data_IF_966279169245
#
_entry.id   IF_966279169245
#
_cell.length_a   1.000
_cell.length_b   1.000
_cell.length_c   1.000
_cell.angle_alpha   90.00
_cell.angle_beta   90.00
_cell.angle_gamma   90.00
#
_symmetry.space_group_name_H-M   'P 1'
#
loop_
_entity.id
_entity.type
_entity.pdbx_description
1 polymer ?
#
# COMPACT_ATOMS: atom_id res chain seq x y z
N UNK A 1 -8.29 10.73 -6.28
CA UNK A 1 -9.53 10.69 -4.36
C UNK A 1 -10.28 10.15 -4.36
N UNK A 2 -10.45 9.09 -3.27
CA UNK A 2 -11.31 8.12 -3.12
C UNK A 2 -12.65 9.04 -3.16
N UNK A 3 -13.96 8.37 -3.59
CA UNK A 3 -14.82 8.80 -3.79
C UNK A 3 -15.74 7.66 -3.66
N UNK A 4 -16.49 7.97 -2.38
CA UNK A 4 -17.65 7.02 -1.60
C UNK A 4 -18.72 8.26 -1.14
N UNK A 5 -19.99 7.42 -1.19
CA UNK A 5 -20.88 8.21 -0.43
C UNK A 5 -21.38 7.16 0.91
N UNK A 6 -20.24 6.10 1.26
CA UNK A 6 -20.51 5.73 2.26
C UNK A 6 -20.20 6.32 3.78
N UNK A 7 -20.61 6.04 4.62
CA UNK A 7 -20.13 6.18 6.13
C UNK A 7 -19.35 6.07 6.66
N UNK A 8 -18.76 5.13 6.46
CA UNK A 8 -17.13 4.67 6.94
C UNK A 8 -16.33 3.74 5.43
N UNK A 9 -15.18 3.31 5.48
CA UNK A 9 -14.27 2.79 4.30
C UNK A 9 -13.91 1.74 5.51
N UNK A 10 -13.53 0.64 4.60
CA UNK A 10 -12.76 -0.60 4.88
C UNK A 10 -12.04 -0.78 3.60
N UNK A 11 -10.74 -0.40 4.67
CA UNK A 11 -9.52 -0.73 3.50
C UNK A 11 -8.80 -2.02 3.90
N UNK A 12 -8.59 -2.84 2.67
CA UNK A 12 -8.12 -3.78 2.88
C UNK A 12 -5.99 -3.27 2.35
N UNK A 13 -5.15 -3.69 3.34
CA UNK A 13 -3.53 -3.42 3.56
C UNK A 13 -2.74 -4.33 3.39
N UNK A 14 -1.87 -4.90 2.14
CA UNK A 14 -1.45 -5.77 1.75
C UNK A 14 0.53 -4.38 1.00
N UNK A 15 1.41 -5.72 1.24
CA UNK A 15 2.32 -5.21 0.45
C UNK A 15 3.42 -6.07 0.65
N UNK A 16 5.24 -5.92 0.23
CA UNK A 16 5.95 -6.84 0.33
C UNK A 16 5.73 -8.09 0.10
N UNK A 17 4.90 -8.37 -1.04
CA UNK A 17 4.73 -9.95 -1.55
C UNK A 17 5.44 -10.66 -1.89
N UNK A 18 6.18 -9.51 -3.04
CA UNK A 18 8.01 -10.45 -3.31
C UNK A 18 7.55 -11.75 -4.18
N UNK A 19 6.27 -12.07 -4.65
CA UNK A 19 6.07 -13.26 -5.89
C UNK A 19 6.83 -12.96 -7.11
N UNK A 20 7.62 -14.24 -7.57
CA UNK A 20 7.63 -15.31 -6.60
C UNK A 20 9.23 -15.26 -6.27
N UNK A 21 9.68 -14.56 -5.91
CA UNK A 21 10.89 -14.66 -5.10
C UNK A 21 10.91 -14.87 -4.02
N UNK A 22 9.84 -15.09 -2.59
CA UNK A 22 9.39 -14.79 -0.98
C UNK A 22 8.31 -16.04 -1.06
N UNK A 23 7.67 -15.91 -2.26
CA UNK A 23 6.20 -16.88 -2.28
C UNK A 23 5.76 -17.10 -3.17
N UNK A 24 5.06 -18.20 -3.71
CA UNK A 24 4.60 -18.46 -4.95
C UNK A 24 3.25 -17.81 -5.04
N UNK A 25 2.63 -17.31 -4.35
CA UNK A 25 1.61 -16.56 -4.27
C UNK A 25 0.63 -16.08 -2.93
N UNK A 26 -0.01 -15.09 -3.17
CA UNK A 26 -0.51 -14.09 -2.13
C UNK A 26 -1.52 -15.72 -1.45
N UNK A 27 -1.46 -15.76 -0.35
CA UNK A 27 -2.18 -16.87 0.75
C UNK A 27 -3.75 -16.59 0.55
N UNK A 28 -4.56 -17.93 -0.30
CA UNK A 28 -5.89 -17.24 -0.35
C UNK A 28 -6.64 -16.89 0.75
N UNK A 29 -6.61 -16.89 1.76
CA UNK A 29 -7.13 -17.08 3.49
C UNK A 29 -7.30 -15.03 3.82
N UNK A 30 -6.15 -15.02 3.13
CA UNK A 30 -6.20 -13.54 2.93
C UNK A 30 -7.12 -12.45 2.14
N UNK A 31 -6.97 -13.19 1.11
CA UNK A 31 -7.74 -13.36 -0.17
C UNK A 31 -8.99 -13.00 0.02
N UNK A 32 -9.59 -14.33 0.42
CA UNK A 32 -10.82 -14.44 0.99
C UNK A 32 -11.17 -13.61 2.15
N UNK A 33 -10.34 -13.40 3.24
CA UNK A 33 -10.96 -12.68 4.56
C UNK A 33 -11.52 -11.34 3.50
N UNK A 34 -10.65 -9.83 3.02
CA UNK A 34 -10.88 -9.29 1.81
C UNK A 34 -12.45 -9.58 1.45
N UNK A 35 -12.47 -10.34 0.92
CA UNK A 35 -13.40 -11.19 0.12
C UNK A 35 -14.67 -10.45 0.45
N UNK A 36 -15.00 -11.49 2.01
CA UNK A 36 -16.06 -11.65 2.86
C UNK A 36 -16.58 -10.77 3.38
N UNK A 37 -15.28 -9.62 4.15
CA UNK A 37 -15.48 -8.39 4.84
C UNK A 37 -15.90 -7.46 3.97
N UNK A 38 -15.78 -7.42 2.34
CA UNK A 38 -16.43 -6.54 1.25
C UNK A 38 -15.59 -4.91 1.38
N UNK A 39 -14.06 -5.23 1.21
CA UNK A 39 -13.37 -3.77 1.44
C UNK A 39 -14.15 -3.14 0.31
N UNK A 40 -13.83 -2.15 0.32
CA UNK A 40 -13.79 -1.07 -0.10
C UNK A 40 -12.55 -0.69 -0.96
N UNK A 41 -11.41 -0.72 -0.48
CA UNK A 41 -10.56 -0.36 -1.59
C UNK A 41 -9.22 -1.21 -0.71
N UNK A 42 -8.61 -2.17 -2.00
CA UNK A 42 -7.21 -2.46 -1.41
C UNK A 42 -5.72 -1.64 -1.95
N UNK A 43 -5.20 -1.35 -0.74
CA UNK A 43 -3.95 -0.66 -0.57
C UNK A 43 -2.42 -1.56 -1.09
N UNK A 44 -2.11 -1.91 -2.15
CA UNK A 44 -0.71 -2.20 -1.68
C UNK A 44 0.47 -1.67 -1.96
N UNK A 45 1.17 -1.85 -0.97
CA UNK A 45 2.55 -0.68 -0.48
C UNK A 45 3.60 -0.78 -1.08
N UNK A 46 3.54 -1.61 -2.38
CA UNK A 46 4.60 -1.98 -3.61
C UNK A 46 5.59 -3.41 -3.25
N UNK A 47 6.58 -3.98 -3.96
CA UNK A 47 7.17 -4.93 -3.54
C UNK A 47 6.08 -6.33 -4.18
N UNK A 48 5.24 -5.89 -5.45
CA UNK A 48 4.94 -7.17 -6.07
C UNK A 48 5.62 -7.88 -6.97
N UNK A 49 7.12 -7.72 -7.52
CA UNK A 49 8.43 -8.07 -8.22
C UNK A 49 7.52 -8.69 -9.46
N UNK A 50 6.65 -8.95 -9.28
CA UNK A 50 5.78 -9.24 -11.10
C UNK A 50 4.47 -8.91 -11.54
N UNK A 51 4.09 -7.74 -12.43
CA UNK A 51 3.30 -7.60 -12.73
C UNK A 51 1.96 -8.44 -12.59
N UNK A 52 2.27 -9.40 -12.89
CA UNK A 52 1.13 -10.52 -12.54
C UNK A 52 0.36 -10.57 -11.11
N UNK A 53 0.97 -10.06 -10.17
CA UNK A 53 0.51 -9.77 -8.99
C UNK A 53 -0.38 -8.84 -9.22
N UNK A 54 -0.47 -7.72 -9.49
CA UNK A 54 -1.14 -6.63 -10.01
C UNK A 54 -2.35 -6.82 -10.60
N UNK A 55 -1.79 -7.33 -11.52
CA UNK A 55 -3.34 -7.95 -12.71
C UNK A 55 -4.18 -8.76 -11.62
N UNK A 56 -3.44 -9.98 -11.36
CA UNK A 56 -4.49 -10.73 -10.63
C UNK A 56 -5.77 -10.27 -9.62
N UNK A 57 -4.51 -9.20 -8.75
CA UNK A 57 -5.28 -8.46 -7.72
C UNK A 57 -6.86 -7.62 -8.14
N UNK A 58 -6.34 -6.89 -9.53
CA UNK A 58 -7.07 -5.79 -10.62
C UNK A 58 -8.26 -6.91 -10.77
N UNK A 59 -8.20 -8.08 -11.17
CA UNK A 59 -9.46 -9.19 -11.82
C UNK A 59 -10.29 -9.42 -10.77
N UNK A 60 -9.50 -10.12 -9.29
CA UNK A 60 -10.29 -10.02 -8.18
C UNK A 60 -11.29 -8.83 -7.73
N UNK A 61 -10.45 -8.33 -7.57
CA UNK A 61 -11.38 -6.92 -6.74
C UNK A 61 -11.63 -5.69 -7.78
N UNK A 62 -11.56 -5.70 -8.94
CA UNK A 62 -12.01 -4.58 -9.51
C UNK A 62 -10.62 -3.41 -9.94
N UNK A 63 -10.04 -3.64 -11.01
CA UNK A 63 -9.16 -2.04 -11.13
C UNK A 63 -9.51 -1.13 -10.40
N UNK A 64 -10.41 -0.41 -10.26
CA UNK A 64 -10.53 1.17 -9.68
C UNK A 64 -10.87 0.58 -7.91
N UNK A 65 -11.19 -0.42 -7.85
CA UNK A 65 -10.52 -0.45 -6.11
C UNK A 65 -9.03 -0.86 -6.26
N UNK A 66 -8.15 -1.20 -6.46
CA UNK A 66 -6.72 -1.69 -6.40
C UNK A 66 -5.86 0.12 -6.05
N UNK A 67 -5.35 0.45 -5.08
CA UNK A 67 -4.63 1.44 -5.11
C UNK A 67 -3.00 0.88 -4.90
N UNK A 68 -2.26 1.34 -5.53
CA UNK A 68 -0.73 0.47 -5.63
C UNK A 68 0.21 1.66 -6.39
N UNK A 69 1.22 1.36 -5.47
CA UNK A 69 2.77 2.18 -5.17
C UNK A 69 3.53 1.19 -5.86
N UNK A 70 4.58 1.47 -6.18
CA UNK A 70 6.23 0.77 -6.42
C UNK A 70 6.88 0.49 -5.12
N UNK A 71 7.62 -0.83 -5.40
CA UNK A 71 8.76 -1.13 -4.14
C UNK A 71 9.65 -0.81 -4.69
N UNK A 72 10.99 -1.07 -3.90
CA UNK A 72 12.32 -0.89 -4.71
C UNK A 72 12.80 -2.49 -5.29
N UNK A 73 12.35 -3.52 -5.30
CA UNK A 73 12.22 -4.58 -6.03
C UNK A 73 11.43 -4.95 -7.19
N UNK A 74 10.48 -3.80 -7.89
CA UNK A 74 9.41 -4.36 -8.72
C UNK A 74 10.09 -3.74 -9.96
N UNK A 75 9.56 -4.60 -10.94
CA UNK A 75 10.53 -4.73 -12.12
C UNK A 75 9.91 -3.59 -13.38
N UNK A 76 10.81 -3.16 -14.60
CA UNK A 76 10.56 -2.36 -14.96
C UNK A 76 8.61 -2.20 -15.56
N UNK A 77 8.01 -2.85 -15.49
CA UNK A 77 6.54 -3.30 -16.33
C UNK A 77 6.25 -2.36 -15.11
N UNK A 78 5.92 -2.82 -14.15
CA UNK A 78 5.36 -1.85 -12.63
C UNK A 78 5.63 -0.66 -12.67
N UNK A 79 7.22 -0.39 -12.60
CA UNK A 79 7.47 1.42 -13.07
C UNK A 79 7.48 2.49 -13.94
N UNK A 80 6.73 1.70 -14.97
CA UNK A 80 5.69 2.27 -16.27
C UNK A 80 4.81 2.88 -15.87
N UNK A 81 4.00 1.90 -14.79
CA UNK A 81 2.32 2.03 -14.55
C UNK A 81 1.79 2.40 -12.98
N UNK A 82 2.88 2.35 -12.00
CA UNK A 82 2.78 2.34 -10.72
C UNK A 82 3.46 3.51 -10.35
N UNK A 83 2.79 4.49 -9.52
CA UNK A 83 3.71 5.47 -9.08
C UNK A 83 4.83 5.13 -7.85
N UNK A 84 5.40 6.04 -7.52
CA UNK A 84 6.45 5.58 -6.24
C UNK A 84 5.92 6.03 -4.95
N UNK A 85 4.96 7.26 -5.10
CA UNK A 85 4.19 7.37 -3.74
C UNK A 85 2.58 8.08 -4.31
N UNK A 86 1.85 8.14 -3.52
CA UNK A 86 0.64 9.10 -3.57
C UNK A 86 0.05 9.44 -2.07
N UNK A 87 -0.52 10.79 -2.74
CA UNK A 87 -1.23 11.47 -1.78
C UNK A 87 -2.71 11.40 -2.10
N UNK A 88 -3.83 10.83 -1.23
CA UNK A 88 -4.81 10.80 -1.12
C UNK A 88 -5.67 11.37 0.32
N UNK A 89 -7.18 11.21 -0.08
CA UNK A 89 -8.11 11.82 1.34
C UNK A 89 -8.65 10.35 1.59
N UNK A 90 -8.83 10.27 2.58
CA UNK A 90 -9.44 8.91 3.36
C UNK A 90 -10.48 9.57 4.57
N UNK A 91 -11.26 9.44 3.96
CA UNK A 91 -12.50 9.99 4.50
C UNK A 91 -11.84 11.48 5.34
N UNK A 92 -11.91 12.21 4.84
CA UNK A 92 -11.48 13.80 5.26
C UNK A 92 -9.96 13.75 5.63
N UNK A 93 -9.42 12.93 5.81
CA UNK A 93 -7.95 12.79 6.21
C UNK A 93 -6.78 12.35 5.20
N UNK A 94 -5.43 13.65 5.49
CA UNK A 94 -4.63 14.07 4.18
C UNK A 94 -3.98 12.46 4.60
N UNK A 95 -3.44 11.70 3.49
CA UNK A 95 -2.98 10.38 3.70
C UNK A 95 -1.57 10.37 2.58
N UNK A 96 -0.54 10.04 3.24
CA UNK A 96 0.67 9.84 2.22
C UNK A 96 1.39 8.39 2.62
N UNK A 97 1.05 7.69 0.84
CA UNK A 97 1.52 6.25 1.00
C UNK A 97 2.46 6.10 0.36
N UNK A 98 3.51 5.17 0.97
CA UNK A 98 4.85 5.42 0.04
C UNK A 98 5.60 3.54 0.52
N UNK A 99 6.00 3.23 0.08
CA UNK A 99 6.87 1.64 0.26
C UNK A 99 7.82 2.36 1.29
N UNK A 100 8.92 2.87 1.28
CA UNK A 100 9.53 3.28 2.12
C UNK A 100 11.48 3.29 1.56
N UNK A 101 12.09 3.20 2.29
CA UNK A 101 13.63 3.46 2.36
C UNK A 101 14.35 3.13 3.54
N UNK A 102 15.42 2.34 3.41
CA UNK A 102 16.42 2.38 5.01
C UNK A 102 15.72 1.58 5.79
N UNK A 103 16.61 1.62 6.76
CA UNK A 103 16.41 0.93 7.92
C UNK A 103 14.96 0.85 8.72
N UNK A 104 14.76 -0.21 9.62
CA UNK A 104 13.30 -0.68 10.38
C UNK A 104 13.07 0.65 11.27
N UNK A 105 14.44 1.09 12.13
CA UNK A 105 14.85 2.43 13.11
C UNK A 105 15.10 3.30 13.01
N UNK A 106 14.67 3.75 11.77
CA UNK A 106 14.77 5.13 11.33
C UNK A 106 13.68 5.97 9.99
N UNK A 107 13.32 4.37 9.58
CA UNK A 107 12.44 4.96 8.41
C UNK A 107 11.19 5.79 8.77
N UNK A 108 10.34 6.12 9.62
CA UNK A 108 9.49 7.03 10.11
C UNK A 108 10.59 8.63 9.98
N UNK A 109 11.68 9.06 10.77
CA UNK A 109 12.69 9.70 10.08
C UNK A 109 13.12 10.29 9.60
N UNK A 110 13.40 9.33 8.13
CA UNK A 110 13.93 9.22 6.82
C UNK A 110 12.51 9.70 5.96
N UNK A 111 11.06 8.63 6.29
CA UNK A 111 10.26 9.03 5.25
C UNK A 111 10.18 10.84 5.65
N UNK A 112 9.81 11.48 6.60
CA UNK A 112 9.72 12.96 7.16
C UNK A 112 10.98 13.59 6.46
N UNK A 113 12.30 13.31 6.36
CA UNK A 113 12.85 13.77 6.06
C UNK A 113 13.22 14.33 4.21
N UNK A 114 12.61 12.81 3.96
CA UNK A 114 12.49 12.81 2.15
C UNK A 114 10.96 13.71 1.40
N UNK A 115 10.15 13.34 2.25
CA UNK A 115 8.40 13.68 1.68
C UNK A 115 8.02 15.27 2.52
N UNK A 116 8.37 15.47 3.87
CA UNK A 116 7.81 16.50 4.66
C UNK A 116 6.40 16.16 5.16
N UNK A 117 6.30 15.17 6.63
CA UNK A 117 5.59 14.48 6.66
C UNK A 117 4.05 15.26 7.82
N UNK A 118 4.71 16.78 6.94
CA UNK A 118 3.85 17.51 8.21
C UNK A 118 2.51 18.02 8.51
N UNK A 119 2.23 17.77 6.71
CA UNK A 119 0.33 18.60 6.62
C UNK A 119 -0.45 16.90 6.73
N UNK A 120 0.40 15.78 6.99
CA UNK A 120 -0.29 14.21 7.10
C UNK A 120 -1.29 13.96 7.82
N UNK A 121 -2.18 13.46 8.39
CA UNK A 121 -2.65 12.68 9.32
C UNK A 121 -2.37 10.96 9.22
N UNK A 122 -2.10 10.81 8.59
CA UNK A 122 -2.25 9.48 8.19
C UNK A 122 -1.12 8.88 7.44
N UNK A 123 -0.06 8.11 7.49
CA UNK A 123 0.95 8.08 6.90
C UNK A 123 1.27 5.98 7.00
N UNK A 124 1.22 5.82 5.39
CA UNK A 124 1.00 4.38 5.31
C UNK A 124 2.55 3.91 4.43
N UNK A 125 2.95 2.72 5.12
CA UNK A 125 4.52 2.21 4.13
C UNK A 125 4.73 1.08 4.56
N UNK A 126 5.76 0.47 3.79
CA UNK A 126 5.90 -0.91 3.69
C UNK A 126 7.90 -1.22 3.78
N UNK A 127 8.26 -1.71 2.93
CA UNK A 127 9.65 -2.18 3.05
C UNK A 127 10.39 -2.95 4.18
N UNK A 128 9.80 -2.19 5.95
CA UNK A 128 10.36 -3.03 6.63
C UNK A 128 9.40 -4.53 7.45
N UNK A 129 8.98 -5.10 6.82
CA UNK A 129 8.08 -5.90 7.01
C UNK A 129 7.96 -6.88 8.62
N UNK A 130 7.82 -5.34 9.23
CA UNK A 130 7.42 -5.26 10.70
C UNK A 130 6.04 -4.80 10.49
N UNK A 131 4.63 -5.16 11.06
CA UNK A 131 4.08 -3.78 11.51
C UNK A 131 4.04 -2.83 12.66
N UNK A 132 3.49 -2.10 11.91
CA UNK A 132 4.04 -0.49 12.37
C UNK A 132 2.43 -0.21 13.06
N UNK A 133 2.02 0.45 14.03
CA UNK A 133 0.78 1.38 13.86
C UNK A 133 1.06 2.45 15.47
N UNK A 134 1.82 3.54 15.61
CA UNK A 134 2.18 4.46 16.21
C UNK A 134 1.58 5.75 16.12
N UNK A 135 1.64 6.52 16.97
CA UNK A 135 1.33 7.78 16.79
C UNK A 135 2.34 8.70 16.90
N UNK A 136 3.28 9.79 16.04
CA UNK A 136 4.56 10.03 15.45
C UNK A 136 4.28 11.58 16.01
N UNK A 137 5.13 12.48 16.54
CA UNK A 137 5.14 13.97 16.72
C UNK A 137 3.98 14.02 18.11
N UNK A 138 3.41 13.39 19.66
CA UNK A 138 2.51 13.76 20.66
C UNK A 138 4.00 14.77 21.17
#
# INVERSE_FOLDING_TARGET
MIKTDKEELLIGLIGDTHIPSRAPEIPNSILNDFKEKKIDYLIHLGDFTQLKVLTTLQEMFGKDKIIAILGNMDNHQLKKILPENLELNLFGHKTFVTHGTGGPNIIIKRLNKLHDLTDYEIVIFGHVHRPYNERWRV
#
